data_IF_995499151021
#
_entry.id   IF_995499151021
#
_cell.length_a   1.000
_cell.length_b   1.000
_cell.length_c   1.000
_cell.angle_alpha   90.00
_cell.angle_beta   90.00
_cell.angle_gamma   90.00
#
_symmetry.space_group_name_H-M   'P 1'
#
loop_
_entity.id
_entity.type
_entity.pdbx_description
1 polymer ?
#
# COMPACT_ATOMS: atom_id res chain seq x y z
N UNK A 1 -9.62 -7.49 -7.25
CA UNK A 1 -9.41 -6.12 -6.16
C UNK A 1 -8.96 -5.45 -7.23
N UNK A 2 -7.53 -5.28 -7.55
CA UNK A 2 -7.48 -4.22 -8.43
C UNK A 2 -8.09 -4.10 -10.28
N UNK A 3 -8.25 -5.41 -10.69
CA UNK A 3 -9.46 -5.34 -12.00
C UNK A 3 -10.64 -4.50 -11.40
N UNK A 4 -11.21 -4.72 -10.01
CA UNK A 4 -12.84 -4.40 -9.28
C UNK A 4 -12.01 -2.67 -9.50
N UNK A 5 -11.16 -2.66 -8.99
CA UNK A 5 -11.14 -1.14 -8.64
C UNK A 5 -10.10 -0.31 -10.01
N UNK A 6 -9.60 -0.83 -10.98
CA UNK A 6 -9.43 -0.52 -11.98
C UNK A 6 -11.14 -0.49 -12.87
N UNK A 7 -11.83 -1.31 -12.83
CA UNK A 7 -13.16 -1.68 -13.12
C UNK A 7 -14.42 -0.52 -11.99
N UNK A 8 -13.91 0.00 -10.98
CA UNK A 8 -14.84 1.42 -10.79
C UNK A 8 -14.16 2.82 -11.69
N UNK A 9 -13.14 3.01 -11.62
CA UNK A 9 -12.64 3.87 -12.31
C UNK A 9 -12.81 4.09 -14.12
N UNK A 10 -12.75 2.48 -14.70
CA UNK A 10 -13.53 1.91 -16.06
C UNK A 10 -15.12 2.37 -15.93
N UNK A 11 -15.70 2.19 -14.77
CA UNK A 11 -17.38 2.76 -15.10
C UNK A 11 -17.36 4.04 -15.85
N UNK A 12 -16.62 5.30 -15.43
CA UNK A 12 -16.35 6.55 -15.58
C UNK A 12 -15.96 5.83 -17.59
N UNK A 13 -15.20 5.20 -17.45
CA UNK A 13 -14.49 4.81 -19.02
C UNK A 13 -14.20 3.62 -19.39
N UNK A 14 -15.59 3.43 -20.20
CA UNK A 14 -15.80 2.10 -20.65
C UNK A 14 -15.24 1.33 -21.71
N UNK A 15 -13.50 0.59 -21.43
CA UNK A 15 -13.44 -0.57 -21.81
C UNK A 15 -11.97 -0.84 -21.42
N UNK A 16 -11.95 -2.25 -21.03
CA UNK A 16 -10.77 -3.07 -20.48
C UNK A 16 -9.38 -2.82 -21.49
N UNK A 17 -10.10 -2.83 -22.73
CA UNK A 17 -8.49 -2.33 -23.60
C UNK A 17 -8.19 -0.78 -23.55
N UNK A 18 -9.53 -0.12 -23.04
CA UNK A 18 -8.68 1.35 -23.17
C UNK A 18 -7.97 1.98 -22.08
N UNK A 19 -8.05 1.53 -20.78
CA UNK A 19 -7.25 1.67 -19.58
C UNK A 19 -5.65 1.08 -20.31
N UNK A 20 -5.28 0.03 -20.42
CA UNK A 20 -4.17 -0.52 -20.95
C UNK A 20 -3.79 0.08 -22.04
N UNK A 21 -4.51 0.33 -23.29
CA UNK A 21 -4.08 1.31 -24.14
C UNK A 21 -3.88 2.66 -23.51
N UNK A 22 -4.36 3.84 -22.48
CA UNK A 22 -4.80 5.17 -22.14
C UNK A 22 -3.37 4.71 -21.15
N UNK A 23 -3.09 4.25 -19.59
CA UNK A 23 -1.62 4.02 -19.55
C UNK A 23 -0.62 3.43 -20.23
N UNK A 24 -1.06 2.62 -20.89
CA UNK A 24 0.52 2.24 -21.53
C UNK A 24 0.98 3.69 -22.58
N UNK A 25 -0.07 3.93 -23.37
CA UNK A 25 0.13 5.10 -24.24
C UNK A 25 0.09 6.65 -23.83
N UNK A 26 -0.45 6.93 -22.80
CA UNK A 26 0.14 8.08 -22.18
C UNK A 26 1.06 8.14 -21.67
N UNK A 27 1.86 7.10 -20.55
CA UNK A 27 3.28 6.82 -20.13
C UNK A 27 4.24 7.22 -21.06
N UNK A 28 4.03 6.31 -22.24
CA UNK A 28 4.27 6.55 -23.36
C UNK A 28 4.59 7.44 -24.14
N UNK A 29 3.12 8.24 -24.06
CA UNK A 29 3.44 9.48 -24.87
C UNK A 29 4.16 10.76 -24.24
N UNK A 30 4.09 10.39 -22.95
CA UNK A 30 5.09 11.52 -21.79
C UNK A 30 6.21 10.78 -22.05
N UNK A 31 6.56 9.54 -22.16
CA UNK A 31 8.20 9.31 -22.21
C UNK A 31 8.21 9.68 -23.67
N UNK A 32 7.81 10.12 -24.40
CA UNK A 32 8.31 10.09 -25.93
C UNK A 32 8.63 12.30 -26.07
N UNK A 33 7.33 12.63 -25.08
CA UNK A 33 7.55 14.15 -25.40
C UNK A 33 8.54 14.70 -24.15
N UNK A 34 9.26 13.97 -22.64
CA UNK A 34 9.94 14.71 -22.25
C UNK A 34 11.05 14.02 -22.97
N UNK A 35 12.39 15.09 -23.40
CA UNK A 35 13.42 15.03 -23.76
C UNK A 35 14.37 14.06 -22.98
N UNK A 36 14.06 12.73 -23.41
CA UNK A 36 14.88 11.48 -22.80
C UNK A 36 16.12 11.60 -24.26
N UNK A 37 17.01 12.22 -24.31
CA UNK A 37 18.33 12.31 -25.18
C UNK A 37 18.41 10.66 -25.31
N UNK A 38 18.30 10.20 -26.72
CA UNK A 38 18.40 8.95 -26.97
C UNK A 38 19.91 8.28 -27.01
N UNK A 39 20.67 9.04 -26.54
CA UNK A 39 22.29 8.97 -26.92
C UNK A 39 22.88 8.86 -25.18
N UNK A 40 22.23 8.77 -24.26
CA UNK A 40 22.85 8.14 -23.06
C UNK A 40 21.84 7.38 -21.55
N UNK A 41 22.12 6.61 -21.83
CA UNK A 41 21.07 5.77 -20.44
C UNK A 41 20.48 6.40 -19.87
N UNK A 42 18.60 5.91 -20.14
CA UNK A 42 17.85 6.75 -19.52
C UNK A 42 17.33 5.83 -18.45
N UNK A 43 17.72 6.25 -16.82
CA UNK A 43 17.53 5.43 -15.77
C UNK A 43 16.03 6.14 -15.31
N UNK A 44 15.10 5.72 -15.85
CA UNK A 44 13.87 5.77 -14.89
C UNK A 44 13.78 5.38 -13.86
N UNK A 45 13.21 5.81 -12.51
CA UNK A 45 13.32 5.85 -11.65
C UNK A 45 11.39 5.94 -11.24
N UNK A 46 10.84 5.14 -10.61
CA UNK A 46 9.39 5.13 -10.20
C UNK A 46 9.20 4.91 -8.34
N UNK A 47 8.42 6.11 -8.65
CA UNK A 47 8.23 6.53 -7.23
C UNK A 47 6.47 6.38 -6.90
N UNK A 48 6.10 5.82 -5.69
CA UNK A 48 4.79 5.46 -5.01
C UNK A 48 4.72 5.29 -3.77
N UNK A 49 3.60 6.25 -3.33
CA UNK A 49 3.36 6.06 -1.92
C UNK A 49 1.87 5.51 -2.06
N UNK A 50 1.83 4.39 -0.92
CA UNK A 50 0.41 3.89 -0.17
C UNK A 50 -0.11 2.89 -1.60
N UNK A 51 -1.31 3.37 -1.87
CA UNK A 51 -1.73 2.25 -3.26
C UNK A 51 -0.62 2.46 -4.81
N UNK A 52 -0.14 3.62 -4.97
CA UNK A 52 0.48 4.16 -5.48
C UNK A 52 2.24 3.22 -5.49
N UNK A 53 2.18 3.12 -3.98
CA UNK A 53 3.98 2.06 -4.22
C UNK A 53 3.54 0.41 -5.49
N UNK A 54 2.48 -0.09 -4.53
CA UNK A 54 1.70 -1.33 -5.89
C UNK A 54 1.82 -0.85 -7.11
N UNK A 55 1.31 0.40 -7.74
CA UNK A 55 1.21 0.27 -8.67
C UNK A 55 2.71 0.59 -9.98
N UNK A 56 3.25 1.27 -8.71
CA UNK A 56 4.70 1.33 -9.40
C UNK A 56 5.69 0.48 -10.14
N UNK A 57 5.58 -0.56 -8.82
CA UNK A 57 5.56 -2.43 -9.13
C UNK A 57 5.23 -3.04 -10.04
N UNK A 58 3.91 -2.83 -10.36
CA UNK A 58 3.38 -3.40 -11.36
C UNK A 58 3.13 -2.79 -12.56
N UNK A 59 3.61 -1.63 -12.64
CA UNK A 59 3.96 -0.91 -13.70
C UNK A 59 5.37 -1.29 -14.46
N UNK A 60 6.09 -1.54 -13.56
CA UNK A 60 7.93 -2.07 -14.15
C UNK A 60 7.52 -3.23 -14.33
N UNK A 61 6.75 -4.47 -13.63
CA UNK A 61 6.57 -5.91 -13.98
C UNK A 61 6.01 -5.85 -15.57
N UNK A 62 4.78 -4.62 -15.41
CA UNK A 62 4.16 -4.89 -17.14
C UNK A 62 4.98 -4.54 -18.35
N UNK A 63 6.21 -3.35 -18.19
CA UNK A 63 6.63 -2.75 -18.81
C UNK A 63 8.04 -4.25 -19.04
N UNK A 64 8.66 -4.97 -17.81
CA UNK A 64 9.44 -6.13 -18.26
C UNK A 64 8.76 -7.88 -19.06
N UNK A 65 7.28 -7.71 -18.91
CA UNK A 65 6.70 -8.46 -19.46
C UNK A 65 6.54 -8.21 -21.14
N UNK A 66 6.23 -7.08 -21.19
CA UNK A 66 6.51 -6.65 -22.43
C UNK A 66 8.00 -6.59 -23.73
N UNK A 67 9.04 -5.97 -22.88
CA UNK A 67 9.94 -5.99 -23.34
C UNK A 67 10.95 -6.22 -22.69
N UNK A 68 12.39 -6.68 -22.77
CA UNK A 68 13.07 -6.70 -21.78
C UNK A 68 14.00 -4.94 -21.94
N UNK A 69 14.32 -4.82 -23.10
CA UNK A 69 14.58 -2.99 -23.39
C UNK A 69 13.45 -2.38 -22.62
N UNK A 70 12.79 -2.00 -22.34
CA UNK A 70 11.35 -1.48 -22.01
C UNK A 70 11.58 -1.76 -20.61
N UNK A 71 11.65 -2.53 -19.83
CA UNK A 71 11.80 -3.03 -18.25
C UNK A 71 13.27 -2.34 -17.83
N UNK A 72 14.72 -2.48 -18.66
CA UNK A 72 15.68 -2.17 -18.31
C UNK A 72 16.10 -0.34 -18.06
N UNK A 73 14.61 0.50 -18.80
CA UNK A 73 14.84 1.42 -18.44
C UNK A 73 14.78 1.89 -16.91
N UNK A 74 13.92 1.02 -16.10
CA UNK A 74 13.07 1.29 -14.62
C UNK A 74 14.26 1.09 -14.13
N UNK A 75 15.25 1.92 -13.48
CA UNK A 75 16.92 1.35 -12.70
C UNK A 75 16.06 1.02 -11.58
N UNK A 76 14.87 2.11 -11.16
CA UNK A 76 14.57 1.56 -9.33
C UNK A 76 13.16 2.44 -9.50
N UNK A 77 12.48 1.65 -8.24
CA UNK A 77 11.31 1.61 -8.28
C UNK A 77 11.20 1.95 -6.34
N UNK A 78 11.20 2.87 -6.18
CA UNK A 78 10.52 3.14 -4.64
C UNK A 78 9.06 2.98 -3.90
N UNK A 79 8.66 2.42 -3.23
CA UNK A 79 7.72 1.71 -3.01
C UNK A 79 7.86 2.54 -1.32
N UNK A 80 7.24 3.89 -0.88
CA UNK A 80 6.44 4.67 0.45
C UNK A 80 5.46 3.72 0.74
N UNK A 81 5.59 3.34 1.88
CA UNK A 81 4.19 2.54 2.70
C UNK A 81 3.41 2.08 1.69
N UNK A 82 3.70 0.76 0.54
CA UNK A 82 2.99 0.88 -0.27
C UNK A 82 2.87 -1.16 -0.14
N UNK A 83 1.14 -1.14 0.09
CA UNK A 83 1.18 -2.91 0.04
C UNK A 83 2.09 -3.83 -0.99
N UNK A 84 2.39 -5.00 -0.76
CA UNK A 84 2.84 -5.93 -1.62
C UNK A 84 1.67 -6.73 -2.56
N UNK A 85 1.83 -7.85 -2.93
CA UNK A 85 1.04 -8.35 -4.11
C UNK A 85 0.37 -9.56 -3.36
N UNK A 86 -0.94 -9.76 -3.39
CA UNK A 86 -1.95 -11.20 -3.40
C UNK A 86 -0.62 -12.03 -4.41
N UNK A 87 -0.38 -13.33 -3.88
CA UNK A 87 0.43 -14.15 -4.27
C UNK A 87 -0.36 -14.82 -5.94
N UNK A 88 -1.62 -14.63 -6.18
CA UNK A 88 -2.42 -15.41 -7.38
C UNK A 88 -2.74 -13.86 -7.84
N UNK A 89 -2.16 -12.79 -8.08
CA UNK A 89 -1.75 -11.54 -8.54
C UNK A 89 -0.40 -11.35 -9.46
N UNK A 90 0.49 -11.64 -9.17
CA UNK A 90 1.63 -11.54 -9.72
C UNK A 90 2.60 -13.14 -10.30
N UNK A 91 2.83 -12.84 -11.33
CA UNK A 91 4.17 -14.19 -11.86
C UNK A 91 5.18 -13.85 -10.71
N UNK A 92 5.52 -15.14 -9.91
CA UNK A 92 6.73 -15.10 -9.64
C UNK A 92 7.69 -14.65 -10.02
N UNK A 93 8.18 -15.39 -11.53
CA UNK A 93 9.53 -14.96 -12.19
C UNK A 93 9.56 -14.07 -12.70
N UNK A 94 8.73 -12.92 -13.08
CA UNK A 94 8.08 -11.66 -13.39
C UNK A 94 8.59 -10.44 -12.07
N UNK A 95 8.09 -11.34 -11.20
CA UNK A 95 8.31 -10.31 -9.67
C UNK A 95 9.56 -10.22 -9.28
N UNK A 96 10.34 -11.37 -9.49
CA UNK A 96 11.39 -11.69 -8.58
C UNK A 96 12.87 -10.62 -9.65
N UNK A 97 12.20 -10.38 -10.76
CA UNK A 97 13.19 -9.49 -11.78
C UNK A 97 12.63 -7.96 -11.20
N UNK A 98 11.83 -8.19 -11.13
CA UNK A 98 11.02 -6.62 -10.42
C UNK A 98 12.05 -5.97 -8.72
N UNK A 99 11.54 -7.30 -8.01
CA UNK A 99 11.82 -7.26 -6.65
C UNK A 99 13.38 -7.15 -6.19
N UNK A 100 13.98 -6.62 -7.36
CA UNK A 100 16.02 -6.51 -7.05
C UNK A 100 15.97 -4.90 -7.18
N UNK A 101 14.75 -4.35 -7.88
CA UNK A 101 14.85 -3.04 -8.17
C UNK A 101 13.83 -2.42 -7.20
N UNK A 102 13.05 -3.34 -6.38
CA UNK A 102 12.14 -2.39 -5.58
C UNK A 102 13.25 -1.67 -4.30
N UNK A 103 13.28 -0.61 -3.86
CA UNK A 103 13.40 -0.01 -2.48
C UNK A 103 11.69 0.17 -1.71
N UNK A 104 11.56 -0.41 -0.69
CA UNK A 104 10.65 -0.01 0.17
C UNK A 104 11.19 0.34 1.83
N UNK A 105 10.51 1.56 1.70
CA UNK A 105 10.63 2.30 3.06
C UNK A 105 9.17 2.39 3.73
N UNK A 106 9.11 1.89 5.00
CA UNK A 106 8.20 2.17 5.98
C UNK A 106 7.89 2.75 6.91
N UNK A 107 6.91 3.34 7.81
CA UNK A 107 7.74 3.60 8.86
C UNK A 107 7.30 2.92 9.92
N UNK A 108 8.01 3.38 11.32
CA UNK A 108 8.30 2.60 12.93
C UNK A 108 6.72 1.80 12.68
N UNK A 109 5.64 2.20 12.68
CA UNK A 109 4.24 1.70 12.97
C UNK A 109 3.36 1.29 11.74
N UNK A 110 3.93 0.89 10.74
CA UNK A 110 3.59 0.75 9.61
C UNK A 110 2.30 0.01 9.41
N UNK A 111 1.61 -0.11 9.15
CA UNK A 111 -0.04 -1.37 8.64
C UNK A 111 -0.06 -1.20 7.02
N UNK A 112 -0.05 -0.53 6.51
CA UNK A 112 -0.47 -0.44 4.78
C UNK A 112 0.85 -0.97 4.08
N UNK A 113 2.29 -0.38 4.42
CA UNK A 113 3.13 -1.47 3.93
C UNK A 113 3.51 -2.83 4.37
N UNK A 114 2.89 -3.33 5.23
CA UNK A 114 3.30 -4.45 5.80
C UNK A 114 1.83 -5.73 5.38
N UNK A 115 0.90 -5.78 4.88
CA UNK A 115 -0.11 -6.29 4.10
C UNK A 115 0.06 -6.44 2.61
N UNK A 116 -0.21 -7.94 2.32
CA UNK A 116 0.23 -8.54 0.89
C UNK A 116 1.63 -8.77 1.43
N UNK A 117 1.98 -9.49 2.43
CA UNK A 117 4.12 -9.51 2.11
C UNK A 117 3.86 -10.28 0.87
N UNK A 118 4.95 -10.03 -0.12
CA UNK A 118 5.83 -10.67 -0.74
C UNK A 118 6.83 -11.18 -0.63
N UNK A 119 7.66 -10.83 0.06
CA UNK A 119 8.87 -11.21 0.99
C UNK A 119 9.72 -9.93 0.51
N UNK A 120 9.41 -8.35 -0.40
CA UNK A 120 10.30 -7.78 -0.88
C UNK A 120 10.92 -7.13 0.38
N UNK A 121 12.18 -7.06 1.10
CA UNK A 121 12.85 -6.22 1.83
C UNK A 121 12.39 -4.66 1.95
N UNK A 122 12.41 -3.79 3.51
CA UNK A 122 11.67 -2.65 3.36
C UNK A 122 13.06 -2.66 4.95
N UNK A 123 13.20 -1.13 4.18
CA UNK A 123 14.15 -0.15 5.18
C UNK A 123 12.80 0.38 6.54
N UNK A 124 12.80 0.46 8.00
CA UNK A 124 11.56 1.65 8.57
C UNK A 124 12.43 2.92 8.42
N UNK A 125 11.98 3.78 9.22
CA UNK A 125 12.05 5.08 9.03
C UNK A 125 10.94 5.09 10.51
N UNK A 126 12.18 7.03 10.95
CA UNK A 126 11.34 7.10 12.08
C UNK A 126 9.83 8.29 11.67
N UNK A 127 9.54 8.28 12.70
CA UNK A 127 7.99 9.35 12.36
C UNK A 127 7.49 10.22 13.54
N UNK A 128 7.33 11.64 13.40
CA UNK A 128 6.89 12.37 13.92
C UNK A 128 5.53 12.38 14.67
N UNK A 129 4.66 11.02 14.38
CA UNK A 129 3.11 10.80 14.25
C UNK A 129 2.95 9.57 15.15
N UNK A 130 1.73 9.20 15.41
CA UNK A 130 0.94 7.93 16.03
C UNK A 130 0.36 7.43 15.26
N UNK A 131 0.78 5.91 15.38
CA UNK A 131 -0.34 5.14 14.52
C UNK A 131 -0.69 5.43 13.22
N UNK A 132 -1.40 5.30 12.85
CA UNK A 132 -1.92 5.07 11.22
C UNK A 132 -1.76 6.80 10.39
N UNK A 133 -1.66 7.73 11.23
CA UNK A 133 -0.92 8.70 11.16
C UNK A 133 0.33 9.12 10.12
N UNK A 134 0.98 7.91 10.65
CA UNK A 134 2.67 7.45 10.20
C UNK A 134 2.63 6.85 8.99
N UNK A 135 1.60 6.82 8.27
CA UNK A 135 1.26 6.30 6.59
C UNK A 135 1.89 7.86 6.09
N UNK A 136 1.82 8.77 6.66
CA UNK A 136 1.52 10.63 5.91
C UNK A 136 3.17 10.41 5.39
N UNK A 137 4.08 10.53 4.39
CA UNK A 137 5.68 10.85 4.42
C UNK A 137 5.79 12.13 4.86
N UNK A 138 5.33 13.03 5.03
CA UNK A 138 5.18 14.57 5.62
C UNK A 138 6.08 14.53 7.25
N UNK A 139 5.78 13.29 7.69
CA UNK A 139 6.20 13.10 9.15
C UNK A 139 7.18 11.85 9.28
N UNK A 140 7.73 11.98 8.16
CA UNK A 140 9.04 10.85 8.24
C UNK A 140 9.95 11.40 8.14
N UNK A 141 10.56 11.50 9.30
CA UNK A 141 12.03 11.52 9.55
C UNK A 141 13.01 11.83 8.59
N UNK A 142 13.85 12.90 8.30
CA UNK A 142 15.11 13.04 7.59
C UNK A 142 16.30 13.28 8.14
N UNK A 143 17.74 12.81 8.60
CA UNK A 143 18.98 13.21 8.83
C UNK A 143 19.55 13.03 7.61
N UNK A 144 20.80 13.87 7.32
CA UNK A 144 21.73 14.09 6.36
C UNK A 144 20.89 13.70 4.96
N UNK A 145 20.25 14.26 4.43
CA UNK A 145 19.78 14.15 2.98
C UNK A 145 19.45 12.70 2.82
N UNK A 146 18.73 12.20 3.47
CA UNK A 146 18.30 10.34 3.62
C UNK A 146 17.16 10.23 4.81
N UNK A 147 16.15 9.27 4.49
CA UNK A 147 15.50 9.31 5.82
C UNK A 147 16.34 8.56 7.01
N UNK A 148 15.53 9.05 8.21
CA UNK A 148 16.29 8.70 9.48
C UNK A 148 15.84 7.24 10.21
N UNK A 149 16.56 6.27 9.22
CA UNK A 149 15.97 4.69 9.59
C UNK A 149 16.17 4.46 10.76
N UNK A 150 15.77 3.19 11.11
CA UNK A 150 15.16 2.17 12.45
C UNK A 150 15.26 0.89 12.11
N UNK A 151 15.87 -0.10 12.84
CA UNK A 151 15.97 -1.49 13.03
C UNK A 151 14.71 -2.10 12.99
N UNK A 152 14.13 -1.61 13.13
CA UNK A 152 12.71 -2.50 12.95
C UNK A 152 10.87 -2.04 13.37
N UNK A 153 9.91 -2.14 12.72
CA UNK A 153 9.12 -1.79 13.34
C UNK A 153 8.44 -2.38 14.37
N UNK A 154 7.67 -1.41 14.82
CA UNK A 154 7.29 -2.06 16.29
C UNK A 154 6.50 -3.46 16.07
N UNK A 155 6.45 -3.58 17.49
CA UNK A 155 5.95 -5.22 17.86
C UNK A 155 4.37 -5.24 17.20
N UNK A 156 3.74 -4.09 17.52
CA UNK A 156 2.50 -3.77 17.49
C UNK A 156 2.08 -3.88 15.80
N UNK A 157 3.15 -3.09 14.93
CA UNK A 157 2.69 -2.95 13.91
C UNK A 157 3.23 -4.55 13.20
N UNK A 158 3.99 -5.26 13.48
CA UNK A 158 4.39 -6.61 13.03
C UNK A 158 3.08 -7.56 13.29
N UNK A 159 2.92 -7.62 14.66
CA UNK A 159 1.35 -7.93 14.64
C UNK A 159 0.70 -8.24 14.11
N UNK A 160 -0.26 -6.90 13.95
CA UNK A 160 -1.44 -6.56 13.39
C UNK A 160 -1.43 -6.70 11.98
N UNK A 161 -0.30 -7.00 11.01
CA UNK A 161 -0.01 -6.74 9.91
C UNK A 161 0.10 -8.23 10.10
N UNK A 162 0.50 -9.10 10.62
CA UNK A 162 0.33 -10.88 10.65
C UNK A 162 -1.14 -10.97 10.65
N UNK A 163 -1.41 -10.80 11.59
CA UNK A 163 -3.38 -11.13 11.47
C UNK A 163 -3.47 -10.37 10.47
N UNK A 164 -3.56 -9.15 9.56
CA UNK A 164 -4.15 -9.21 8.21
C UNK A 164 -3.95 -9.74 7.40
N UNK A 165 -2.39 -10.45 7.15
CA UNK A 165 -2.34 -10.78 6.59
C UNK A 165 -2.70 -12.91 6.83
N UNK A 166 -2.79 -13.42 7.39
CA UNK A 166 -3.27 -14.57 7.74
C UNK A 166 -5.19 -14.22 7.35
N UNK A 167 -5.72 -13.50 7.57
CA UNK A 167 -7.00 -12.83 7.41
C UNK A 167 -7.23 -13.02 5.81
N UNK A 168 -6.53 -12.50 4.99
CA UNK A 168 -6.29 -12.24 3.53
C UNK A 168 -6.04 -13.35 2.66
N UNK A 169 -4.86 -13.81 2.71
CA UNK A 169 -3.58 -14.81 2.16
C UNK A 169 -4.63 -16.19 2.48
N UNK A 170 -5.39 -16.39 3.02
CA UNK A 170 -5.35 -18.42 3.28
C UNK A 170 -6.68 -18.28 2.49
N UNK A 171 -7.08 -17.50 1.66
CA UNK A 171 -8.52 -17.78 1.02
C UNK A 171 -8.63 -17.07 -0.74
N UNK A 172 -9.15 -18.26 -1.30
CA UNK A 172 -9.02 -18.15 -3.06
C UNK A 172 -10.03 -16.22 -3.02
N UNK A 173 -9.21 -16.32 -4.31
CA UNK A 173 -9.43 -14.70 -4.85
C UNK A 173 -10.85 -14.20 -4.43
N UNK A 174 -11.49 -15.02 -5.02
CA UNK A 174 -13.23 -14.34 -5.11
C UNK A 174 -13.44 -14.22 -3.43
N UNK A 175 -13.23 -14.86 -2.53
CA UNK A 175 -13.84 -14.67 -1.01
C UNK A 175 -12.74 -13.67 -0.49
N UNK A 176 -11.38 -13.63 -0.49
CA UNK A 176 -10.74 -12.35 -0.59
C UNK A 176 -11.22 -11.09 -0.88
N UNK A 177 -11.49 -11.05 -2.35
CA UNK A 177 -12.00 -9.87 -2.99
C UNK A 177 -13.47 -9.49 -2.43
N UNK A 178 -15.03 -10.47 -2.28
CA UNK A 178 -15.86 -10.15 -1.26
C UNK A 178 -15.27 -9.71 0.26
N UNK A 179 -14.38 -10.33 0.73
CA UNK A 179 -14.38 -9.51 2.32
C UNK A 179 -13.61 -8.45 2.27
N UNK A 180 -12.43 -7.88 1.25
CA UNK A 180 -11.65 -6.80 1.16
C UNK A 180 -12.90 -5.53 0.63
N UNK A 181 -14.05 -6.01 -0.38
CA UNK A 181 -15.00 -5.23 -0.86
C UNK A 181 -16.20 -4.96 0.74
N UNK A 182 -16.19 -5.76 1.56
CA UNK A 182 -17.13 -5.77 2.41
C UNK A 182 -16.62 -4.69 3.30
N UNK A 183 -15.12 -4.41 4.01
CA UNK A 183 -14.32 -3.95 4.41
C UNK A 183 -14.57 -2.24 4.14
N UNK A 184 -14.38 -2.11 3.02
CA UNK A 184 -14.57 -0.95 1.83
C UNK A 184 -15.54 -0.56 1.71
N UNK A 185 -16.76 -1.04 1.42
CA UNK A 185 -17.95 -0.85 1.78
C UNK A 185 -18.45 -0.28 3.46
N UNK A 186 -18.13 -0.70 4.48
CA UNK A 186 -18.15 -0.17 6.14
C UNK A 186 -17.49 1.30 5.70
N UNK A 187 -15.76 1.30 5.50
CA UNK A 187 -15.33 2.34 5.14
C UNK A 187 -15.80 3.85 4.58
N UNK A 188 -16.30 3.28 3.45
CA UNK A 188 -17.59 4.15 2.53
C UNK A 188 -18.81 4.48 3.05
N UNK A 189 -19.25 3.93 4.15
CA UNK A 189 -20.03 4.11 4.35
C UNK A 189 -20.81 5.30 5.65
N UNK A 190 -19.48 5.44 6.11
CA UNK A 190 -18.57 6.60 7.29
C UNK A 190 -18.93 7.40 6.95
N UNK A 191 -18.63 7.81 5.38
CA UNK A 191 -18.94 9.35 4.73
C UNK A 191 -17.77 9.80 4.74
N UNK A 192 -16.53 9.26 5.28
CA UNK A 192 -14.96 10.13 4.74
C UNK A 192 -14.76 10.20 3.49
N UNK A 193 -14.81 11.58 2.70
CA UNK A 193 -14.76 11.26 1.28
C UNK A 193 -12.82 10.83 0.94
N UNK A 194 -11.84 11.29 2.49
CA UNK A 194 -10.70 10.60 2.22
C UNK A 194 -10.03 9.56 3.15
N UNK A 195 -9.15 9.18 3.73
CA UNK A 195 -8.74 8.18 4.38
C UNK A 195 -7.82 9.17 5.66
N UNK A 196 -7.44 10.44 4.73
CA UNK A 196 -6.94 11.27 5.52
C UNK A 196 -7.87 11.94 6.68
N UNK A 197 -8.85 12.92 6.30
CA UNK A 197 -9.78 12.83 7.37
C UNK A 197 -11.01 12.04 7.77
N UNK A 198 -10.67 10.71 7.48
CA UNK A 198 -11.23 9.33 8.01
C UNK A 198 -10.03 9.15 9.49
N UNK A 199 -8.75 9.20 9.30
CA UNK A 199 -7.75 9.25 10.07
C UNK A 199 -7.84 10.04 11.18
N UNK A 200 -8.52 11.73 10.63
CA UNK A 200 -8.39 12.42 11.90
C UNK A 200 -9.57 12.35 13.03
N UNK A 201 -10.20 11.53 12.27
CA UNK A 201 -11.96 11.45 13.14
C UNK A 201 -11.87 9.68 13.88
N UNK A 202 -10.66 9.13 13.72
CA UNK A 202 -10.52 7.56 14.34
C UNK A 202 -11.07 7.14 15.51
N UNK A 203 -11.24 8.07 16.89
CA UNK A 203 -12.12 8.07 17.48
C UNK A 203 -13.64 7.58 17.16
N UNK A 204 -14.27 8.62 16.32
CA UNK A 204 -15.76 8.21 15.53
C UNK A 204 -15.76 6.89 15.17
N UNK A 205 -14.52 6.88 14.29
CA UNK A 205 -14.50 5.65 13.49
C UNK A 205 -14.60 4.24 14.11
N UNK A 206 -14.08 4.36 15.04
CA UNK A 206 -13.86 2.96 15.81
C UNK A 206 -15.31 2.46 16.40
N UNK A 207 -16.15 3.26 17.00
CA UNK A 207 -17.13 2.72 17.44
C UNK A 207 -18.01 1.91 16.58
N UNK A 208 -18.05 3.07 15.30
CA UNK A 208 -18.93 2.05 14.18
C UNK A 208 -18.56 1.48 13.37
N UNK A 209 -17.26 1.32 13.42
CA UNK A 209 -17.03 -0.21 12.73
C UNK A 209 -16.70 -1.70 13.73
N UNK A 210 -17.08 -1.43 14.82
CA UNK A 210 -16.94 -2.42 16.03
C UNK A 210 -18.61 -2.84 15.75
N UNK A 211 -19.49 -1.90 16.04
CA UNK A 211 -21.05 -2.09 15.69
C UNK A 211 -21.19 -2.92 14.59
N UNK A 212 -20.23 -2.84 13.02
CA UNK A 212 -21.02 -2.83 12.32
C UNK A 212 -20.42 -4.55 11.73
N UNK A 213 -19.20 -4.79 12.52
CA UNK A 213 -18.47 -6.02 12.38
C UNK A 213 -18.96 -6.28 13.38
N UNK A 214 -19.39 -6.50 14.41
CA UNK A 214 -20.32 -7.15 15.23
C UNK A 214 -21.57 -8.13 14.75
N UNK A 215 -22.11 -7.44 13.05
CA UNK A 215 -22.88 -8.46 12.71
C UNK A 215 -22.85 -8.91 11.30
N UNK A 216 -21.36 -9.38 11.44
CA UNK A 216 -20.31 -10.31 10.32
C UNK A 216 -19.71 -11.38 10.84
N UNK A 217 -19.37 -11.87 9.65
CA UNK A 217 -18.61 -13.26 10.43
C UNK A 217 -17.76 -13.24 11.32
N UNK A 218 -17.60 -14.14 12.06
CA UNK A 218 -16.84 -13.93 13.02
C UNK A 218 -15.27 -13.43 12.73
N UNK A 219 -14.43 -14.10 11.68
CA UNK A 219 -13.18 -14.25 11.01
C UNK A 219 -13.28 -12.42 10.91
N UNK A 220 -14.47 -11.52 10.31
CA UNK A 220 -14.32 -9.89 9.96
C UNK A 220 -14.64 -9.24 10.82
N UNK A 221 -15.03 -9.62 12.00
CA UNK A 221 -14.90 -9.29 13.46
C UNK A 221 -13.39 -9.32 13.86
N UNK A 222 -12.99 -10.30 14.65
CA UNK A 222 -11.41 -10.96 14.68
C UNK A 222 -10.66 -9.39 14.02
N UNK A 223 -10.55 -9.78 12.87
CA UNK A 223 -9.41 -9.03 12.17
C UNK A 223 -10.03 -7.35 12.28
N UNK A 224 -10.78 -6.86 12.19
CA UNK A 224 -11.61 -5.13 12.41
C UNK A 224 -11.37 -4.93 14.26
N UNK A 225 -11.53 -5.86 15.17
CA UNK A 225 -10.88 -5.78 16.32
C UNK A 225 -9.44 -5.81 16.56
N UNK A 226 -8.84 -6.75 15.81
CA UNK A 226 -6.94 -6.86 16.02
C UNK A 226 -7.07 -5.32 15.13
N UNK A 227 -7.27 -5.05 14.09
CA UNK A 227 -6.67 -3.60 13.30
C UNK A 227 -7.16 -2.85 14.24
N UNK A 228 -8.46 -2.34 15.09
CA UNK A 228 -8.68 -1.74 16.04
C UNK A 228 -8.13 -1.57 17.34
N UNK A 229 -7.38 -2.84 17.78
CA UNK A 229 -6.57 -2.74 18.86
C UNK A 229 -5.18 -2.49 18.88
N UNK A 230 -4.27 -2.60 17.22
CA UNK A 230 -3.32 -2.32 16.94
C UNK A 230 -3.16 -0.36 16.79
N UNK A 231 -4.48 0.61 17.17
CA UNK A 231 -5.04 1.83 16.58
C UNK A 231 -5.16 2.22 18.31
N UNK A 232 -5.46 1.49 19.00
CA UNK A 232 -6.06 1.66 20.41
C UNK A 232 -5.31 2.36 21.45
N UNK A 233 -4.12 2.08 21.78
CA UNK A 233 -3.76 2.46 22.39
C UNK A 233 -2.40 4.00 21.86
N UNK A 234 -3.04 4.86 20.88
CA UNK A 234 -2.68 5.75 20.70
C UNK A 234 -2.69 7.08 21.68
N UNK A 235 -3.89 6.82 22.38
CA UNK A 235 -4.44 7.63 23.69
C UNK A 235 -4.47 7.48 25.00
N UNK A 236 -3.44 6.43 25.58
CA UNK A 236 -3.16 5.77 27.26
C UNK A 236 -1.39 5.62 27.13
N UNK A 237 -1.03 6.94 26.98
CA UNK A 237 0.79 6.63 27.75
C UNK A 237 0.47 8.46 28.01
N UNK A 238 -0.16 9.25 28.99
CA UNK A 238 0.55 10.54 29.60
C UNK A 238 -0.42 10.57 30.75
N UNK A 239 -0.02 9.21 31.59
CA UNK A 239 -0.01 9.50 32.79
C UNK A 239 1.17 8.48 33.39
N UNK A 240 2.33 8.65 33.88
CA UNK A 240 3.40 8.42 34.65
C UNK A 240 4.65 9.26 34.25
N UNK A 241 5.29 9.78 35.03
CA UNK A 241 6.87 10.11 35.79
C UNK A 241 7.00 11.92 35.38
N UNK A 242 6.37 12.81 36.13
CA UNK A 242 7.42 13.81 36.49
C UNK A 242 7.19 13.41 38.31
N UNK A 243 8.38 13.71 38.46
CA UNK A 243 9.02 13.96 39.73
C UNK A 243 8.71 14.84 40.32
#
# INVERSE_FOLDING_TARGET
YLTSVAQRYSKRYSNKNFFNKIFANKLFARFSKSSVDAQNNPNIIVVGHSKGGNMAAYAAMRLDATSQKLGDLVSKIYSMDGPGFASDVVDTSVFANVSSRIEKVVPQSAFIGLIMDTGVPYKVTFADSIGLMQHFGMYWQIKNGDFDYCDCVTPRALAVSKAANEWMMNLPFEERKRRIDSVYSIFSSLGYPTFDEMSSHWSEVVPKLLKIAMHMDSKTYELIRSVMSAFALAGGSSSDKKS
#
